data_IF_577572746916
#
_entry.id   IF_577572746916
#
_cell.length_a   1.000
_cell.length_b   1.000
_cell.length_c   1.000
_cell.angle_alpha   90.00
_cell.angle_beta   90.00
_cell.angle_gamma   90.00
#
_symmetry.space_group_name_H-M   'P 1'
#
loop_
_entity.id
_entity.type
_entity.pdbx_description
1 polymer ?
#
# COMPACT_ATOMS: atom_id res chain seq x y z
N UNK A 1 -24.86 -15.80 6.44
CA UNK A 1 -23.87 -16.55 5.53
C UNK A 1 -22.44 -16.13 6.17
N UNK A 2 -21.46 -17.03 6.76
CA UNK A 2 -20.45 -16.51 7.42
C UNK A 2 -19.40 -16.55 6.32
N UNK A 3 -18.96 -15.27 5.72
CA UNK A 3 -17.54 -15.37 4.90
C UNK A 3 -16.56 -15.27 5.61
N UNK A 4 -15.83 -16.54 5.22
CA UNK A 4 -14.24 -16.94 5.37
C UNK A 4 -13.50 -15.75 4.80
N UNK A 5 -12.65 -15.35 6.08
CA UNK A 5 -11.94 -14.33 5.43
C UNK A 5 -10.39 -14.63 4.80
N UNK A 6 -10.34 -15.63 4.70
CA UNK A 6 -9.30 -16.09 3.92
C UNK A 6 -9.71 -16.17 2.27
N UNK A 7 -11.29 -15.57 2.18
CA UNK A 7 -11.66 -15.85 0.68
C UNK A 7 -11.68 -13.82 0.53
N UNK A 8 -11.46 -13.07 1.23
CA UNK A 8 -10.94 -11.77 0.71
C UNK A 8 -10.02 -11.67 -0.09
N UNK A 9 -10.34 -10.74 -1.10
CA UNK A 9 -9.23 -10.45 -1.65
C UNK A 9 -9.30 -8.41 -1.33
N UNK A 10 -7.99 -8.02 -1.31
CA UNK A 10 -8.12 -6.45 -1.51
C UNK A 10 -6.64 -6.16 -1.74
N UNK A 11 -6.32 -4.84 -1.81
CA UNK A 11 -4.93 -4.38 -2.36
C UNK A 11 -4.86 -2.95 -1.25
N UNK A 12 -3.71 -2.66 -1.41
CA UNK A 12 -3.31 -1.82 -0.44
C UNK A 12 -2.60 -0.91 -1.40
N UNK A 13 -2.15 0.66 -0.82
CA UNK A 13 -1.01 1.37 -1.27
C UNK A 13 -0.68 2.11 0.02
N UNK A 14 0.93 2.41 0.00
CA UNK A 14 1.29 3.38 1.56
C UNK A 14 1.61 4.00 0.35
N UNK A 15 1.38 5.54 0.85
CA UNK A 15 2.05 6.95 0.59
C UNK A 15 3.50 6.92 1.77
N UNK A 16 4.86 6.91 1.21
CA UNK A 16 5.96 7.17 1.93
C UNK A 16 6.47 8.17 1.29
N UNK A 17 7.63 8.42 2.24
CA UNK A 17 8.59 8.98 1.37
C UNK A 17 9.91 8.10 1.42
N UNK A 18 10.78 8.21 0.81
CA UNK A 18 12.12 7.47 1.13
C UNK A 18 13.49 8.31 1.20
N UNK A 19 14.56 8.10 1.49
CA UNK A 19 16.07 8.85 0.94
C UNK A 19 16.11 8.94 -0.38
N UNK A 20 16.61 10.38 -0.74
CA UNK A 20 16.66 10.28 -1.75
C UNK A 20 17.71 9.75 -3.14
N UNK A 21 18.45 9.45 -1.78
CA UNK A 21 20.21 8.49 -2.24
C UNK A 21 19.57 7.11 -2.40
N UNK A 22 18.20 6.43 -2.10
CA UNK A 22 17.46 5.14 -2.20
C UNK A 22 17.23 5.10 -4.21
N UNK A 23 17.73 3.91 -4.07
CA UNK A 23 17.84 3.56 -6.19
C UNK A 23 16.48 2.99 -5.78
N UNK A 24 15.62 2.88 -5.64
CA UNK A 24 13.75 2.88 -5.96
C UNK A 24 13.56 2.98 -7.14
N UNK A 25 13.65 2.45 -8.35
CA UNK A 25 12.47 2.81 -9.52
C UNK A 25 11.16 3.29 -9.21
N UNK A 26 10.59 4.38 -9.23
CA UNK A 26 9.63 5.05 -9.07
C UNK A 26 9.11 5.70 -10.38
N UNK A 27 7.79 4.95 -10.98
CA UNK A 27 7.16 5.10 -12.02
C UNK A 27 6.13 6.16 -12.11
N UNK A 28 5.45 6.76 -13.42
CA UNK A 28 4.31 7.47 -13.08
C UNK A 28 3.20 7.14 -12.65
N UNK A 29 2.57 8.04 -12.11
CA UNK A 29 1.21 7.97 -11.36
C UNK A 29 0.29 7.38 -12.44
N UNK A 30 0.00 6.07 -11.33
CA UNK A 30 -1.12 4.63 -12.12
C UNK A 30 -0.63 4.12 -12.88
N UNK A 31 0.60 3.93 -12.85
CA UNK A 31 1.90 3.45 -14.39
C UNK A 31 3.17 3.08 -13.63
N UNK A 32 2.87 2.68 -12.28
CA UNK A 32 4.61 2.55 -11.58
C UNK A 32 5.48 1.00 -12.24
N UNK A 33 6.44 0.96 -11.47
CA UNK A 33 7.42 0.41 -11.90
C UNK A 33 7.75 -0.78 -11.03
N UNK A 34 7.43 -2.26 -11.01
CA UNK A 34 8.03 -3.28 -10.17
C UNK A 34 8.94 -3.06 -9.30
N UNK A 35 8.50 -2.99 -7.70
CA UNK A 35 9.94 -2.73 -7.08
C UNK A 35 10.74 -3.60 -6.79
N UNK A 36 11.96 -3.56 -7.15
CA UNK A 36 12.97 -4.71 -7.66
C UNK A 36 13.27 -5.63 -6.07
N UNK A 37 13.46 -5.29 -4.75
CA UNK A 37 13.17 -5.71 -3.99
C UNK A 37 11.93 -6.32 -2.76
N UNK A 38 10.90 -6.16 -3.59
CA UNK A 38 9.48 -6.76 -2.84
C UNK A 38 9.11 -7.72 -3.90
N UNK A 39 8.04 -8.48 -2.96
CA UNK A 39 7.46 -9.52 -3.55
C UNK A 39 6.95 -8.89 -5.56
N UNK A 40 6.72 -9.96 -6.14
CA UNK A 40 6.65 -9.62 -7.46
C UNK A 40 4.68 -8.63 -7.80
N UNK A 41 4.69 -7.82 -8.20
CA UNK A 41 3.11 -7.14 -8.39
C UNK A 41 3.43 -5.87 -7.83
N UNK A 42 4.42 -5.64 -6.99
CA UNK A 42 4.73 -4.42 -6.02
C UNK A 42 4.85 -3.27 -6.67
N UNK A 43 4.27 -2.44 -7.02
CA UNK A 43 4.29 -1.00 -8.15
C UNK A 43 5.10 0.11 -6.75
N UNK A 44 6.39 0.73 -7.61
CA UNK A 44 6.33 2.03 -6.97
C UNK A 44 5.94 3.11 -7.85
N UNK A 45 5.38 4.39 -7.31
CA UNK A 45 4.35 5.32 -8.29
C UNK A 45 5.03 6.47 -7.21
N UNK A 46 4.89 7.41 -8.55
CA UNK A 46 4.53 8.79 -7.96
C UNK A 46 3.60 9.34 -7.64
N UNK A 47 3.30 9.57 -6.84
CA UNK A 47 1.87 10.70 -6.43
C UNK A 47 2.30 12.31 -6.07
N UNK A 48 1.19 13.22 -6.36
CA UNK A 48 1.97 14.32 -6.38
C UNK A 48 0.97 15.04 -5.02
N UNK A 49 0.45 14.32 -4.01
CA UNK A 49 -0.18 14.77 -3.50
C UNK A 49 1.14 14.29 -2.01
N UNK A 50 1.97 13.39 -2.51
CA UNK A 50 3.15 13.35 -1.31
C UNK A 50 3.96 14.19 -1.25
N UNK A 51 4.52 15.00 -0.31
CA UNK A 51 5.13 15.91 -0.26
C UNK A 51 6.14 15.90 0.82
N UNK A 52 7.46 15.26 0.43
CA UNK A 52 8.60 15.60 1.44
C UNK A 52 8.96 16.68 1.76
N UNK A 53 9.34 16.59 3.49
CA UNK A 53 9.53 17.67 4.31
C UNK A 53 10.97 18.57 3.56
N UNK A 54 11.62 17.82 3.11
CA UNK A 54 13.05 18.30 2.94
C UNK A 54 12.99 17.71 1.24
N UNK A 55 14.42 18.23 0.90
CA UNK A 55 15.21 17.85 -0.48
C UNK A 55 15.90 16.17 -0.58
N UNK A 56 16.14 15.83 0.81
CA UNK A 56 16.80 15.00 1.10
C UNK A 56 15.64 13.61 1.00
N UNK A 57 14.47 13.71 0.94
CA UNK A 57 13.53 12.47 0.41
C UNK A 57 12.63 12.62 -0.93
N UNK A 58 12.70 11.37 -1.11
CA UNK A 58 11.43 11.50 -2.34
C UNK A 58 10.01 11.03 -2.13
N UNK A 59 9.25 11.52 -2.77
CA UNK A 59 7.75 10.46 -2.16
C UNK A 59 7.47 9.20 -3.05
N UNK A 60 6.99 8.52 -2.42
CA UNK A 60 7.18 6.97 -2.72
C UNK A 60 5.98 6.67 -2.56
N UNK A 61 4.54 6.28 -3.32
CA UNK A 61 3.50 5.32 -3.22
C UNK A 61 3.94 3.97 -3.65
N UNK A 62 3.77 2.70 -2.88
CA UNK A 62 4.10 1.83 -2.50
C UNK A 62 2.71 1.15 -3.38
N UNK A 63 2.54 0.28 -4.57
CA UNK A 63 1.24 -0.31 -4.88
C UNK A 63 1.03 -1.69 -4.65
N UNK A 64 0.28 -2.82 -4.02
CA UNK A 64 0.54 -3.75 -4.12
C UNK A 64 -0.33 -4.22 -4.74
N UNK A 65 0.00 -5.80 -5.05
CA UNK A 65 -0.92 -7.04 -5.82
C UNK A 65 -2.27 -6.82 -5.47
N UNK A 66 -3.10 -7.57 -5.91
CA UNK A 66 -4.09 -8.14 -5.71
C UNK A 66 -4.15 -9.62 -4.24
N UNK A 67 -4.28 -8.96 -3.17
CA UNK A 67 -3.61 -9.73 -1.88
C UNK A 67 -5.17 -10.66 -2.09
N UNK A 68 -4.91 -11.62 -1.15
CA UNK A 68 -5.90 -12.31 -0.33
C UNK A 68 -5.49 -12.76 1.16
N UNK A 69 -6.52 -13.17 1.61
CA UNK A 69 -6.83 -13.96 3.15
C UNK A 69 -5.37 -13.39 3.68
N UNK A 70 -5.16 -14.68 4.78
CA UNK A 70 -4.00 -14.27 5.74
C UNK A 70 -2.47 -14.30 5.02
N UNK A 71 -2.51 -14.90 4.11
CA UNK A 71 -1.17 -14.96 3.33
C UNK A 71 -0.75 -13.63 2.78
N UNK A 72 -2.09 -13.10 2.23
CA UNK A 72 -1.47 -11.35 1.58
C UNK A 72 -1.20 -10.22 3.29
N UNK A 73 -1.80 -10.70 4.02
CA UNK A 73 -1.77 -9.89 5.39
C UNK A 73 0.01 -9.94 5.51
N UNK A 74 0.24 -11.59 5.58
CA UNK A 74 1.69 -11.83 6.25
C UNK A 74 2.70 -10.82 4.86
N UNK A 75 2.30 -10.54 3.76
CA UNK A 75 3.12 -10.09 2.75
C UNK A 75 2.85 -8.80 2.71
N UNK A 76 1.86 -8.08 3.31
CA UNK A 76 2.13 -6.71 3.71
C UNK A 76 2.60 -6.17 4.85
N UNK A 77 3.19 -6.74 5.58
CA UNK A 77 4.11 -7.05 6.96
C UNK A 77 6.04 -7.35 6.31
N UNK A 78 5.32 -8.39 5.68
CA UNK A 78 7.02 -8.07 4.83
C UNK A 78 7.11 -7.25 4.10
N UNK A 79 6.17 -6.38 3.20
CA UNK A 79 6.77 -4.99 2.51
C UNK A 79 6.88 -3.95 3.60
N UNK A 80 5.93 -4.25 4.42
CA UNK A 80 6.33 -2.87 5.59
C UNK A 80 8.23 -2.94 6.22
N UNK A 81 8.76 -4.37 6.82
CA UNK A 81 9.44 -4.30 7.16
C UNK A 81 10.46 -4.07 6.19
N UNK A 82 10.39 -4.85 4.99
CA UNK A 82 11.45 -3.80 3.93
C UNK A 82 11.49 -2.29 3.37
N UNK A 83 10.34 -1.76 3.48
CA UNK A 83 10.29 -0.53 3.44
C UNK A 83 10.74 0.40 4.22
N UNK A 84 10.64 -0.27 5.80
CA UNK A 84 11.11 0.73 6.68
C UNK A 84 13.04 0.12 6.76
N UNK A 85 13.45 -0.64 6.45
CA UNK A 85 14.58 -1.17 6.80
C UNK A 85 15.21 -0.14 5.57
N UNK A 86 14.88 0.31 4.33
CA UNK A 86 15.21 1.20 3.46
C UNK A 86 14.90 2.87 4.02
N UNK A 87 13.99 3.15 5.12
CA UNK A 87 14.40 4.11 5.55
C UNK A 87 12.74 4.78 5.00
N UNK A 88 12.24 4.02 4.31
CA UNK A 88 10.52 4.20 4.44
C UNK A 88 10.29 4.98 5.57
N UNK A 89 9.35 6.19 5.36
CA UNK A 89 8.25 6.73 6.29
C UNK A 89 7.42 7.45 5.78
N UNK A 90 6.50 7.25 6.60
CA UNK A 90 4.67 8.30 6.41
C UNK A 90 5.67 9.84 7.16
N UNK A 91 4.78 10.66 6.21
CA UNK A 91 4.54 11.92 6.82
C UNK A 91 3.22 12.18 7.14
N UNK A 92 2.91 13.57 7.48
CA UNK A 92 1.48 13.96 8.06
C UNK A 92 0.90 14.29 6.37
N UNK A 93 1.23 14.20 5.01
CA UNK A 93 0.95 14.57 3.60
C UNK A 93 0.45 12.44 3.30
N UNK A 94 1.07 11.68 4.04
CA UNK A 94 0.74 10.48 3.28
C UNK A 94 0.14 9.87 4.56
N UNK A 95 -0.91 9.29 3.81
CA UNK A 95 -1.56 8.00 4.08
C UNK A 95 -1.56 6.39 4.34
N UNK A 96 -2.44 5.70 4.00
CA UNK A 96 -2.32 3.89 3.89
C UNK A 96 -3.81 4.43 3.52
N UNK A 97 -3.60 3.73 1.90
CA UNK A 97 -4.51 3.78 1.37
C UNK A 97 -5.20 2.15 1.53
N UNK A 98 -6.42 1.80 1.30
CA UNK A 98 -6.70 0.55 0.69
C UNK A 98 -8.03 0.22 0.09
N UNK A 99 -7.87 -0.08 -1.21
CA UNK A 99 -8.40 -1.01 -2.34
C UNK A 99 -8.82 -2.60 -1.83
N UNK A 100 -10.17 -2.08 -1.35
CA UNK A 100 -10.72 -4.00 -1.56
C UNK A 100 -11.72 -4.16 -2.50
N UNK A 101 -11.34 -5.31 -2.83
CA UNK A 101 -11.42 -5.59 -4.14
C UNK A 101 -12.22 -7.37 -4.16
N UNK A 102 -13.90 -6.55 -4.07
CA UNK A 102 -15.14 -7.92 -4.04
C UNK A 102 -15.12 -8.28 -2.70
N UNK A 103 -16.25 -7.47 -2.06
CA UNK A 103 -17.73 -7.47 -1.76
C UNK A 103 -18.01 -6.51 -1.16
N UNK A 104 -17.92 -5.09 -1.73
CA UNK A 104 -18.78 -3.57 -1.54
C UNK A 104 -20.09 -3.96 -2.59
N UNK A 105 -20.81 -4.93 -2.10
CA UNK A 105 -22.61 -5.11 -2.82
C UNK A 105 -23.00 -5.35 -1.69
N UNK A 106 -22.68 -5.53 -0.25
CA UNK A 106 -23.70 -5.81 0.60
C UNK A 106 -23.67 -4.88 2.41
N UNK A 107 -21.87 -4.66 2.47
CA UNK A 107 -21.80 -3.93 3.66
C UNK A 107 -22.02 -2.93 3.90
N UNK A 108 -22.26 -1.89 2.87
CA UNK A 108 -22.91 -0.29 2.93
C UNK A 108 -24.30 0.02 3.54
N UNK A 109 -25.62 -0.92 3.85
CA UNK A 109 -26.31 -0.97 4.18
C UNK A 109 -26.61 -1.90 5.38
N UNK A 110 -26.12 -2.24 6.04
CA UNK A 110 -26.11 -3.25 7.09
C UNK A 110 -25.58 -3.40 8.61
N UNK A 111 -26.26 -2.44 9.51
CA UNK A 111 -26.37 -2.11 11.14
C UNK A 111 -25.01 -1.21 11.25
N UNK A 112 -25.57 -0.28 12.04
CA UNK A 112 -25.59 0.89 12.53
C UNK A 112 -26.21 0.33 13.80
N UNK A 113 -25.69 -0.50 14.83
CA UNK A 113 -26.99 -0.90 15.67
C UNK A 113 -25.91 -1.26 17.04
N UNK A 114 -25.31 -0.44 17.71
CA UNK A 114 -24.46 -1.19 18.96
C UNK A 114 -25.19 -0.94 19.39
N UNK A 115 -25.13 -1.86 20.82
CA UNK A 115 -25.56 -2.08 22.18
C UNK A 115 -25.75 -0.75 23.16
#
# INVERSE_FOLDING_TARGET
>A
RTMNANEIAFGIEFETTLPSTDNTPIGPYHSGYQVPWLPTGWKAERDGSIRPENTSRKGCEFVSPILKGVEGVHQIENAIDQINARGGRVSSSCGLHYVLFEVMRSLLIGTMVVG
#
